data_IF_995528135112
#
_entry.id   IF_995528135112
#
_cell.length_a   1.000
_cell.length_b   1.000
_cell.length_c   1.000
_cell.angle_alpha   90.00
_cell.angle_beta   90.00
_cell.angle_gamma   90.00
#
_symmetry.space_group_name_H-M   'P 1'
#
loop_
_entity.id
_entity.type
_entity.pdbx_description
1 polymer ?
#
# COMPACT_ATOMS: atom_id res chain seq x y z
N UNK A 1 26.81 5.32 8.45
CA UNK A 1 26.24 3.70 8.31
C UNK A 1 27.14 3.19 7.28
N UNK A 2 27.37 1.95 7.33
CA UNK A 2 28.39 1.09 6.78
C UNK A 2 27.82 0.55 6.08
N UNK A 3 27.77 -0.31 5.11
CA UNK A 3 26.99 -0.74 3.81
C UNK A 3 26.16 -2.01 4.35
N UNK A 4 27.42 -2.37 5.16
CA UNK A 4 26.92 -3.73 6.18
C UNK A 4 25.23 -3.80 7.08
N UNK A 5 25.70 -2.80 7.67
CA UNK A 5 24.17 -2.01 8.43
C UNK A 5 22.88 -1.64 7.77
N UNK A 6 23.38 -1.39 6.56
CA UNK A 6 21.81 -1.30 5.60
C UNK A 6 21.55 -2.80 5.70
N UNK A 7 22.49 -3.43 5.20
CA UNK A 7 22.17 -5.18 4.65
C UNK A 7 21.36 -5.70 5.27
N UNK A 8 21.99 -5.64 6.73
CA UNK A 8 21.40 -6.20 8.08
C UNK A 8 19.73 -5.46 8.63
N UNK A 9 19.51 -4.26 8.20
CA UNK A 9 18.39 -3.57 8.20
C UNK A 9 17.43 -4.26 7.00
N UNK A 10 17.75 -4.17 6.29
CA UNK A 10 17.73 -4.86 4.68
C UNK A 10 16.85 -6.02 4.79
N UNK A 11 17.61 -6.73 5.39
CA UNK A 11 17.30 -8.85 5.88
C UNK A 11 16.11 -8.55 7.34
N UNK A 12 15.89 -7.63 8.14
CA UNK A 12 15.50 -7.86 8.86
C UNK A 12 13.70 -7.17 8.54
N UNK A 13 13.92 -6.04 7.38
CA UNK A 13 12.91 -5.52 6.97
C UNK A 13 12.07 -6.90 6.11
N UNK A 14 13.27 -7.71 5.24
CA UNK A 14 13.75 -8.58 4.37
C UNK A 14 12.44 -10.05 5.28
N UNK A 15 12.63 -10.17 6.17
CA UNK A 15 11.99 -11.36 7.58
C UNK A 15 10.87 -10.59 8.08
N UNK A 16 10.96 -9.18 8.34
CA UNK A 16 9.93 -9.04 8.67
C UNK A 16 8.45 -8.56 8.42
N UNK A 17 8.90 -8.16 6.96
CA UNK A 17 7.89 -7.59 6.01
C UNK A 17 8.13 -8.21 4.68
N UNK A 18 8.56 -9.46 4.54
CA UNK A 18 9.02 -10.63 3.27
C UNK A 18 8.72 -10.11 2.07
N UNK A 19 9.92 -9.10 1.66
CA UNK A 19 10.31 -9.17 0.63
C UNK A 19 11.65 -9.86 0.26
N UNK A 20 12.02 -10.70 -0.50
CA UNK A 20 13.19 -11.33 -1.05
C UNK A 20 13.46 -10.90 -2.49
N UNK A 21 14.51 -10.64 -2.50
CA UNK A 21 14.66 -10.55 -3.84
C UNK A 21 14.70 -11.61 -5.04
N UNK A 22 14.74 -12.75 -4.33
CA UNK A 22 14.17 -14.02 -5.35
C UNK A 22 13.00 -13.69 -6.29
N UNK A 23 12.04 -13.13 -5.61
CA UNK A 23 11.11 -12.27 -6.62
C UNK A 23 11.46 -11.99 -7.69
N UNK A 24 12.15 -11.19 -8.08
CA UNK A 24 12.71 -10.20 -8.81
C UNK A 24 13.25 -10.93 -10.22
N UNK A 25 13.86 -12.67 -9.68
CA UNK A 25 14.77 -13.14 -10.61
C UNK A 25 13.23 -14.05 -11.35
N UNK A 26 12.33 -14.18 -11.20
CA UNK A 26 11.40 -15.06 -11.47
C UNK A 26 10.94 -14.48 -12.82
N UNK A 27 10.08 -12.73 -12.50
CA UNK A 27 9.47 -12.05 -13.20
C UNK A 27 9.86 -11.64 -14.98
N UNK A 28 11.11 -12.10 -15.37
CA UNK A 28 11.77 -12.04 -16.02
C UNK A 28 11.47 -13.55 -17.10
N UNK A 29 11.58 -14.72 -16.58
CA UNK A 29 12.23 -15.22 -17.45
C UNK A 29 10.85 -16.54 -17.22
N UNK A 30 9.36 -16.14 -17.66
CA UNK A 30 8.35 -17.61 -18.73
C UNK A 30 7.70 -16.64 -19.87
N UNK A 31 8.31 -17.32 -20.84
CA UNK A 31 7.35 -16.90 -22.05
C UNK A 31 6.14 -18.33 -22.13
N UNK A 32 4.99 -17.56 -22.59
CA UNK A 32 3.11 -18.22 -22.92
C UNK A 32 4.19 -19.82 -23.01
N UNK A 33 2.51 -20.44 -22.83
CA UNK A 33 2.25 -21.20 -22.07
C UNK A 33 1.01 -22.20 -21.63
N UNK A 34 0.04 -22.79 -21.14
CA UNK A 34 -0.39 -23.81 -21.00
C UNK A 34 -1.01 -23.96 -19.63
N UNK A 35 -2.38 -24.00 -19.20
CA UNK A 35 -3.03 -24.94 -18.34
C UNK A 35 -2.67 -25.04 -17.27
N UNK A 36 -3.46 -24.98 -15.91
CA UNK A 36 -3.51 -25.48 -14.47
C UNK A 36 -2.93 -25.12 -13.68
N UNK A 37 -3.80 -24.35 -12.84
CA UNK A 37 -3.46 -24.28 -11.15
C UNK A 37 -2.38 -23.35 -10.71
N UNK A 38 -2.46 -21.84 -11.13
CA UNK A 38 -1.84 -20.78 -10.31
C UNK A 38 -2.92 -20.84 -8.75
N UNK A 39 -2.53 -21.25 -7.69
CA UNK A 39 -2.62 -21.85 -6.89
C UNK A 39 -1.97 -19.73 -6.19
N UNK A 40 -3.54 -19.72 -5.60
CA UNK A 40 -3.35 -18.01 -5.20
C UNK A 40 -2.24 -17.82 -4.36
N UNK A 41 -1.08 -17.04 -5.46
CA UNK A 41 0.10 -16.16 -4.84
C UNK A 41 -0.87 -15.15 -3.92
N UNK A 42 -0.46 -15.87 -2.46
CA UNK A 42 -1.28 -15.07 -1.61
C UNK A 42 -0.71 -13.70 -1.68
N UNK A 43 -2.23 -12.80 -1.84
CA UNK A 43 -1.90 -11.59 -1.49
C UNK A 43 -2.09 -11.26 -0.30
N UNK A 44 -0.92 -10.78 0.00
CA UNK A 44 0.15 -10.28 1.38
C UNK A 44 -0.10 -8.72 1.34
N UNK A 45 0.03 -7.98 -0.39
CA UNK A 45 0.21 -6.58 0.05
C UNK A 45 -1.66 -6.09 -0.86
N UNK A 46 -2.22 -5.09 0.29
CA UNK A 46 -3.11 -4.78 0.09
C UNK A 46 -2.71 -3.07 -0.43
N UNK A 47 -3.55 -2.85 -1.60
CA UNK A 47 -3.47 -1.21 -1.78
C UNK A 47 -4.65 -0.60 -1.46
N UNK A 48 -4.60 0.54 -0.23
CA UNK A 48 -5.30 1.43 -0.15
C UNK A 48 -5.97 2.46 -0.84
N UNK A 49 -7.14 2.48 -1.67
CA UNK A 49 -7.33 3.68 -2.45
C UNK A 49 -7.96 4.40 -1.97
N UNK A 50 -8.39 5.35 -2.11
CA UNK A 50 -9.23 6.54 -1.89
C UNK A 50 -9.94 7.25 -3.32
N UNK A 51 -11.35 6.33 -3.26
CA UNK A 51 -12.21 6.43 -4.33
C UNK A 51 -12.85 7.96 -4.49
N UNK A 52 -13.19 8.64 -3.62
CA UNK A 52 -14.06 9.76 -3.37
C UNK A 52 -13.81 10.32 -2.17
N UNK A 53 -13.38 11.96 -1.68
CA UNK A 53 -12.87 12.37 -0.47
C UNK A 53 -14.52 12.58 -0.07
N UNK A 54 -15.54 12.47 -0.74
CA UNK A 54 -16.71 12.96 -0.22
C UNK A 54 -16.93 14.50 0.24
N UNK A 55 -18.00 14.78 1.32
CA UNK A 55 -18.03 16.00 1.38
C UNK A 55 -17.20 16.61 2.58
N UNK A 56 -17.10 15.20 3.27
CA UNK A 56 -15.58 16.13 4.41
C UNK A 56 -14.38 16.34 4.32
N UNK A 57 -14.01 16.77 3.25
CA UNK A 57 -12.46 16.98 2.71
C UNK A 57 -11.63 17.08 3.90
N UNK A 58 -11.89 18.30 4.91
CA UNK A 58 -10.87 18.46 5.75
C UNK A 58 -10.67 17.01 6.53
N UNK A 59 -11.34 16.51 7.28
CA UNK A 59 -11.77 15.57 7.86
C UNK A 59 -10.78 14.01 7.19
N UNK A 60 -11.31 13.74 5.63
CA UNK A 60 -10.24 12.93 4.88
C UNK A 60 -8.70 13.59 4.66
N UNK A 61 -8.81 14.48 4.78
CA UNK A 61 -7.36 15.01 4.32
C UNK A 61 -6.13 15.06 5.86
N UNK A 62 -6.81 15.01 6.91
CA UNK A 62 -6.74 14.71 8.43
C UNK A 62 -5.95 13.42 8.62
N UNK A 63 -6.94 12.33 8.19
CA UNK A 63 -6.90 11.18 7.99
C UNK A 63 -5.87 10.66 7.20
N UNK A 64 -5.76 10.99 5.78
CA UNK A 64 -4.60 10.69 4.99
C UNK A 64 -3.30 11.30 5.29
N UNK A 65 -3.16 12.35 6.33
CA UNK A 65 -2.22 13.10 6.86
C UNK A 65 -1.43 11.98 7.82
N UNK A 66 -2.58 11.44 9.30
CA UNK A 66 -2.16 10.78 10.35
C UNK A 66 -1.29 9.38 9.39
N UNK A 67 -2.29 9.01 8.09
CA UNK A 67 -1.81 7.33 7.61
C UNK A 67 -0.93 7.37 7.04
N UNK A 68 0.03 8.51 6.49
CA UNK A 68 0.73 9.01 5.13
C UNK A 68 2.18 9.77 5.89
N UNK A 69 1.42 10.43 6.86
CA UNK A 69 2.90 11.56 7.43
C UNK A 69 3.01 12.59 6.54
N UNK A 70 1.78 12.34 5.44
CA UNK A 70 2.57 13.67 4.75
C UNK A 70 1.93 15.21 4.59
N UNK A 71 2.47 16.26 4.30
CA UNK A 71 2.20 17.70 4.51
C UNK A 71 0.70 17.78 3.88
N UNK A 72 0.19 18.93 4.46
CA UNK A 72 -0.88 19.43 4.22
C UNK A 72 -1.17 19.90 2.71
N UNK A 73 -0.27 20.48 2.12
CA UNK A 73 -0.03 20.18 0.58
C UNK A 73 -0.35 18.71 -0.01
N UNK A 74 0.46 18.24 0.07
CA UNK A 74 0.61 16.56 -0.44
C UNK A 74 -0.64 16.03 -0.06
N UNK A 75 -0.99 16.19 0.96
CA UNK A 75 -2.31 15.20 1.71
C UNK A 75 -4.10 15.73 1.15
N UNK A 76 -3.93 17.14 0.49
CA UNK A 76 -4.74 17.86 -0.17
C UNK A 76 -4.60 17.69 -1.46
N UNK A 77 -3.52 17.80 -2.20
CA UNK A 77 -3.25 16.90 -3.74
C UNK A 77 -4.17 15.68 -4.22
N UNK A 78 -3.23 14.64 -2.58
CA UNK A 78 -4.01 13.54 -2.79
C UNK A 78 -5.44 13.11 -2.78
N UNK A 79 -6.03 13.66 -1.60
CA UNK A 79 -7.68 13.49 -1.82
C UNK A 79 -7.92 14.30 -2.77
N UNK A 80 -7.52 15.49 -3.15
CA UNK A 80 -8.55 15.59 -4.47
C UNK A 80 -8.10 15.47 -5.86
N UNK A 81 -6.98 14.59 -5.46
CA UNK A 81 -6.59 13.85 -7.05
C UNK A 81 -7.52 12.50 -6.71
N UNK A 82 -8.35 12.29 -6.31
CA UNK A 82 -8.89 11.33 -6.29
C UNK A 82 -9.49 10.64 -7.78
N UNK A 83 -9.69 9.17 -7.89
CA UNK A 83 -9.21 7.83 -7.27
C UNK A 83 -7.72 7.97 -7.41
N UNK A 84 -6.65 7.69 -5.96
CA UNK A 84 -5.51 7.53 -5.93
C UNK A 84 -5.38 6.46 -4.55
N UNK A 85 -4.15 6.26 -4.67
CA UNK A 85 -3.73 5.14 -3.46
C UNK A 85 -3.24 6.30 -2.47
N UNK A 86 -3.90 5.66 -1.14
CA UNK A 86 -3.05 6.19 -0.24
C UNK A 86 -1.83 5.81 0.73
N UNK A 87 -1.97 4.04 0.70
CA UNK A 87 -1.02 3.06 0.78
C UNK A 87 -0.98 2.09 0.32
N UNK A 88 -0.22 2.10 -0.57
CA UNK A 88 0.23 0.50 -1.19
C UNK A 88 1.76 -0.40 -0.82
N UNK A 89 1.02 -1.46 -0.99
CA UNK A 89 1.52 -2.65 -0.45
C UNK A 89 1.67 -2.99 1.33
N UNK A 90 0.32 -2.48 1.87
CA UNK A 90 0.15 -2.30 3.38
C UNK A 90 -0.48 -4.23 3.45
N UNK A 91 -0.27 -4.64 4.73
CA UNK A 91 -1.14 -5.84 5.18
C UNK A 91 -2.13 -5.56 5.53
N UNK A 92 -3.27 -6.93 5.23
CA UNK A 92 -4.63 -6.59 5.18
C UNK A 92 -4.92 -6.03 6.32
N UNK A 93 -4.60 -6.60 7.74
CA UNK A 93 -4.74 -5.68 9.12
C UNK A 93 -4.80 -3.77 9.04
N UNK A 94 -4.07 -3.28 8.07
CA UNK A 94 -3.29 -2.33 7.57
C UNK A 94 -4.24 -1.18 6.70
N UNK A 95 -4.53 -2.40 5.97
CA UNK A 95 -5.64 -2.10 4.77
C UNK A 95 -6.83 -1.96 5.84
N UNK A 96 -7.25 -2.75 6.15
CA UNK A 96 -8.76 -2.90 6.74
C UNK A 96 -8.84 -1.63 7.91
N UNK A 97 -7.43 -1.32 8.76
CA UNK A 97 -7.29 0.14 9.39
C UNK A 97 -7.49 1.39 8.76
N UNK A 98 -6.51 1.47 7.68
CA UNK A 98 -6.70 2.90 6.96
C UNK A 98 -7.94 2.80 6.50
N UNK A 99 -8.50 1.67 5.52
CA UNK A 99 -9.66 2.05 5.36
C UNK A 99 -11.03 2.39 6.19
N UNK A 100 -11.11 1.85 7.31
CA UNK A 100 -12.12 2.08 8.61
C UNK A 100 -11.05 3.85 8.81
N UNK A 101 -10.50 4.03 9.05
CA UNK A 101 -10.07 5.30 9.07
C UNK A 101 -10.69 6.38 8.45
N UNK A 102 -10.40 5.98 6.79
CA UNK A 102 -10.95 6.93 6.07
C UNK A 102 -12.64 7.22 5.82
N UNK A 103 -12.93 6.00 5.63
CA UNK A 103 -14.35 5.81 5.70
C UNK A 103 -15.37 6.19 6.96
N UNK A 104 -14.96 6.72 8.24
CA UNK A 104 -14.82 7.53 9.13
C UNK A 104 -15.25 8.94 9.26
N UNK A 105 -13.61 8.91 8.66
CA UNK A 105 -13.78 11.01 7.69
C UNK A 105 -14.65 11.07 6.89
N UNK A 106 -15.62 10.01 6.32
CA UNK A 106 -16.27 10.08 5.07
C UNK A 106 -15.93 10.49 3.96
N UNK A 107 -14.88 9.62 3.67
CA UNK A 107 -14.60 8.90 2.46
C UNK A 107 -14.57 7.51 1.57
N UNK A 108 -15.07 7.39 0.28
CA UNK A 108 -14.87 6.18 -0.21
C UNK A 108 -13.83 5.29 -0.23
N UNK A 109 -12.83 4.50 0.15
CA UNK A 109 -11.90 3.80 0.08
C UNK A 109 -12.33 2.40 -0.40
N UNK A 110 -11.26 2.22 -1.35
CA UNK A 110 -11.50 0.43 -2.17
C UNK A 110 -9.96 -0.19 -1.58
N UNK A 111 -10.16 -1.34 -1.24
CA UNK A 111 -9.04 -1.88 -1.04
C UNK A 111 -8.52 -3.46 -1.96
N UNK A 112 -7.25 -3.16 -2.37
CA UNK A 112 -7.19 -4.02 -3.71
C UNK A 112 -5.82 -5.06 -3.82
#
# INVERSE_FOLDING_TARGET
MTVLELSELIKEMEEKFGVSAAAAAVAVAAPAAGGAAAAAEEQTEFTVILAEAGANKVSVIKAVRELTGLGLKEAKDLVDGAPKPVKEAVAKADAEAAKKKLEEAGAKVEVK
#
